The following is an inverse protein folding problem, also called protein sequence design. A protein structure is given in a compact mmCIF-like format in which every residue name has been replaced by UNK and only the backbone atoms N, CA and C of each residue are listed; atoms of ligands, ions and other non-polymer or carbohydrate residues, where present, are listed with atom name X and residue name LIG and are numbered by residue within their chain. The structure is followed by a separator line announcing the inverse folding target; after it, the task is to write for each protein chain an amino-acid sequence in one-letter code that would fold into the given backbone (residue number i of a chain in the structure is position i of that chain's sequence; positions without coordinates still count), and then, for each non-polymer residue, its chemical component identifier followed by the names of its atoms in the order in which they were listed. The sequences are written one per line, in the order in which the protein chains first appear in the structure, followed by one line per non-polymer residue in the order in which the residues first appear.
data_IF_128847326373
#
_entry.id   IF_128847326373
#
_cell.length_a   1.000
_cell.length_b   1.000
_cell.length_c   1.000
_cell.angle_alpha   90.00
_cell.angle_beta   90.00
_cell.angle_gamma   90.00
#
_symmetry.space_group_name_H-M   'P 1'
#
loop_
_entity.id
_entity.type
_entity.pdbx_description
1 polymer ?
#
# COMPACT_ATOMS: atom_id res chain seq x y z
N UNK A 1 8.11 -1.50 3.21
CA UNK A 1 7.23 -1.41 2.31
C UNK A 1 6.50 -0.51 3.26
N UNK A 2 5.34 0.00 2.57
CA UNK A 2 3.92 0.02 2.72
C UNK A 2 3.00 -0.69 3.17
N UNK A 3 1.96 -0.39 4.22
CA UNK A 3 0.77 -0.81 4.25
C UNK A 3 -0.05 -1.70 3.42
N UNK A 4 0.53 -1.23 1.88
CA UNK A 4 -0.01 -1.86 0.61
C UNK A 4 0.84 -3.81 0.48
N UNK A 5 1.99 -3.28 1.05
CA UNK A 5 2.89 -4.52 1.21
C UNK A 5 2.85 -5.86 1.69
N UNK A 6 1.25 -5.86 3.07
CA UNK A 6 1.11 -6.55 3.34
C UNK A 6 -0.16 -6.91 2.78
N UNK A 7 -0.76 -6.45 1.83
CA UNK A 7 -2.18 -7.16 1.14
C UNK A 7 -1.84 -7.61 -0.59
N UNK A 8 -2.70 -8.67 -0.36
CA UNK A 8 -3.20 -9.24 -2.20
C UNK A 8 -4.53 -8.82 -2.34
N UNK A 9 -4.60 -8.68 -3.73
CA UNK A 9 -6.18 -8.65 -3.92
C UNK A 9 -6.45 -10.08 -4.16
N UNK A 10 -8.00 -10.44 -4.08
CA UNK A 10 -8.44 -11.70 -4.23
C UNK A 10 -9.46 -10.95 -5.05
N UNK A 11 -9.41 -11.97 -6.49
CA UNK A 11 -10.98 -11.50 -7.74
C UNK A 11 -11.85 -12.35 -6.61
N UNK A 12 -12.78 -11.94 -6.60
CA UNK A 12 -13.79 -12.77 -6.20
C UNK A 12 -15.10 -12.78 -7.42
N UNK A 13 -14.50 -14.76 -7.47
CA UNK A 13 -15.51 -14.69 -9.12
C UNK A 13 -17.10 -14.21 -9.49
N UNK A 14 -17.27 -14.57 -7.95
CA UNK A 14 -18.81 -13.71 -8.81
C UNK A 14 -19.33 -12.20 -8.86
N UNK A 15 -18.07 -11.43 -8.83
CA UNK A 15 -17.93 -10.18 -9.29
C UNK A 15 -17.50 -10.20 -10.96
N UNK A 16 -17.10 -11.69 -11.34
CA UNK A 16 -16.85 -11.74 -12.63
C UNK A 16 -17.46 -12.17 -13.84
N UNK A 17 -19.35 -12.54 -13.69
CA UNK A 17 -20.03 -12.73 -14.20
C UNK A 17 -20.87 -12.15 -15.19
N UNK A 18 -20.73 -12.62 -16.53
CA UNK A 18 -21.42 -11.91 -17.84
C UNK A 18 -23.33 -12.00 -17.43
N UNK A 19 -23.81 -12.61 -16.28
CA UNK A 19 -25.03 -13.24 -16.32
C UNK A 19 -25.91 -12.13 -15.49
N UNK A 20 -24.98 -11.48 -14.57
CA UNK A 20 -26.08 -10.63 -13.15
C UNK A 20 -26.55 -9.50 -14.17
N UNK A 21 -27.83 -9.31 -14.02
CA UNK A 21 -28.95 -8.31 -14.30
C UNK A 21 -28.46 -6.90 -13.55
N UNK A 22 -28.12 -5.73 -13.86
CA UNK A 22 -27.53 -4.66 -12.90
C UNK A 22 -28.35 -3.29 -13.55
N UNK A 23 -28.40 -2.60 -12.74
CA UNK A 23 -28.78 -1.15 -13.35
C UNK A 23 -27.53 -0.59 -13.73
N UNK A 24 -27.45 0.72 -14.85
CA UNK A 24 -26.34 1.49 -15.34
C UNK A 24 -25.84 2.24 -14.16
N UNK A 25 -24.99 3.27 -14.28
CA UNK A 25 -25.08 4.32 -13.45
C UNK A 25 -25.86 5.41 -13.41
N UNK A 26 -26.32 5.81 -14.28
CA UNK A 26 -27.28 6.60 -14.20
C UNK A 26 -28.64 6.30 -15.10
N UNK A 27 -29.69 6.76 -15.12
CA UNK A 27 -30.64 6.60 -15.69
C UNK A 27 -31.86 5.45 -15.32
N UNK A 28 -32.49 4.78 -16.16
CA UNK A 28 -33.12 3.62 -16.16
C UNK A 28 -33.37 2.48 -16.69
N UNK A 29 -31.92 2.31 -17.50
CA UNK A 29 -31.11 1.45 -17.94
C UNK A 29 -31.26 -0.30 -17.62
N UNK A 30 -31.34 -1.33 -17.53
CA UNK A 30 -31.16 -2.37 -17.07
C UNK A 30 -30.01 -3.14 -18.19
N UNK A 31 -29.02 -3.24 -17.78
CA UNK A 31 -27.78 -3.55 -18.53
C UNK A 31 -27.64 -5.41 -17.85
N UNK A 32 -26.86 -6.04 -18.24
CA UNK A 32 -26.12 -7.41 -17.63
C UNK A 32 -25.09 -7.35 -17.72
N UNK A 33 -24.64 -8.34 -17.36
CA UNK A 33 -22.93 -8.45 -17.01
C UNK A 33 -21.85 -7.31 -16.84
N UNK A 34 -20.70 -7.70 -17.26
CA UNK A 34 -19.57 -6.21 -16.39
C UNK A 34 -20.07 -4.84 -16.90
N UNK A 35 -19.85 -4.67 -15.98
CA UNK A 35 -19.86 -2.55 -16.23
C UNK A 35 -18.81 -1.87 -15.04
N UNK A 36 -18.09 -0.81 -15.70
CA UNK A 36 -17.07 -0.79 -14.35
C UNK A 36 -17.81 0.31 -13.81
N UNK A 37 -17.40 0.49 -12.05
CA UNK A 37 -17.87 1.11 -10.97
C UNK A 37 -19.53 0.35 -10.59
N UNK A 38 -19.56 -0.98 -11.38
CA UNK A 38 -21.16 -1.51 -11.03
C UNK A 38 -21.12 -2.74 -10.21
N UNK A 39 -20.29 -3.58 -11.64
CA UNK A 39 -20.38 -5.30 -11.56
C UNK A 39 -18.76 -5.01 -12.60
N UNK A 40 -17.96 -5.45 -11.61
CA UNK A 40 -16.53 -5.42 -12.10
C UNK A 40 -15.46 -6.27 -11.15
N UNK A 41 -14.43 -7.13 -11.01
CA UNK A 41 -13.81 -7.22 -10.19
C UNK A 41 -13.11 -6.18 -9.39
N UNK A 42 -13.08 -6.32 -7.96
CA UNK A 42 -12.35 -5.03 -7.10
C UNK A 42 -11.08 -6.05 -6.45
N UNK A 43 -10.01 -5.28 -6.22
CA UNK A 43 -9.07 -5.83 -5.61
C UNK A 43 -8.84 -5.53 -3.94
N UNK A 44 -10.00 -5.09 -3.55
CA UNK A 44 -10.35 -4.74 -2.05
C UNK A 44 -9.93 -5.85 -0.86
N UNK A 45 -8.77 -5.80 -0.49
CA UNK A 45 -8.45 -6.83 0.11
C UNK A 45 -9.30 -7.11 1.82
N UNK A 46 -10.03 -8.02 1.66
CA UNK A 46 -11.01 -8.13 2.64
C UNK A 46 -10.10 -7.97 4.12
N UNK A 47 -9.60 -9.06 3.93
CA UNK A 47 -8.69 -9.56 5.04
C UNK A 47 -6.99 -9.77 4.83
N UNK A 48 -6.36 -9.41 5.69
CA UNK A 48 -4.23 -10.49 5.57
C UNK A 48 -3.88 -10.74 6.80
N UNK A 49 -3.53 -11.91 6.74
CA UNK A 49 -3.16 -12.55 8.41
C UNK A 49 -1.54 -12.07 7.74
N UNK A 50 -0.82 -10.81 8.48
CA UNK A 50 0.54 -10.29 9.10
C UNK A 50 0.95 -11.54 10.04
N UNK A 51 2.45 -11.73 9.96
CA UNK A 51 3.35 -12.09 10.96
C UNK A 51 4.07 -11.03 11.66
N UNK A 52 4.03 -10.70 12.85
CA UNK A 52 4.45 -9.16 13.42
C UNK A 52 5.82 -9.98 13.91
N UNK A 53 7.07 -9.99 13.92
CA UNK A 53 8.25 -9.93 14.62
C UNK A 53 8.74 -8.63 14.76
N UNK A 54 9.62 -8.75 16.36
CA UNK A 54 10.38 -7.96 16.78
C UNK A 54 11.52 -7.46 15.51
N UNK A 55 11.63 -6.59 15.29
CA UNK A 55 13.15 -6.26 14.10
C UNK A 55 14.27 -6.19 15.40
N UNK A 56 14.13 -5.04 16.17
CA UNK A 56 15.11 -4.80 17.38
C UNK A 56 14.87 -4.03 18.50
N UNK A 57 15.39 -3.89 19.25
CA UNK A 57 15.22 -2.57 20.31
C UNK A 57 15.20 -1.61 20.24
N UNK A 58 14.23 -0.64 20.73
CA UNK A 58 14.44 0.85 20.71
C UNK A 58 13.12 1.14 21.73
N UNK A 59 13.70 2.75 21.97
CA UNK A 59 12.79 3.59 22.90
C UNK A 59 13.84 4.72 23.61
N UNK A 60 13.63 5.50 24.26
CA UNK A 60 14.12 6.27 25.04
C UNK A 60 15.53 5.63 25.83
N UNK A 61 15.37 4.69 26.48
CA UNK A 61 16.23 4.11 27.33
C UNK A 61 17.31 2.96 26.76
N UNK A 62 17.24 2.32 25.29
CA UNK A 62 17.35 1.51 24.52
C UNK A 62 18.00 2.62 23.40
N UNK A 63 18.86 1.52 22.46
CA UNK A 63 20.06 1.55 21.43
C UNK A 63 19.10 2.19 20.39
N UNK A 64 20.16 3.25 19.62
CA UNK A 64 19.55 4.19 18.45
C UNK A 64 19.26 3.26 17.57
N UNK A 65 17.83 3.03 17.18
CA UNK A 65 16.91 2.79 16.18
C UNK A 65 17.91 2.15 14.61
N UNK A 66 18.11 1.48 13.80
CA UNK A 66 18.79 1.22 12.34
C UNK A 66 18.42 2.38 11.76
N UNK A 67 17.44 2.85 11.60
CA UNK A 67 17.70 4.20 10.26
C UNK A 67 18.09 5.40 11.06
N UNK A 68 17.83 5.62 12.28
CA UNK A 68 18.98 7.03 13.00
C UNK A 68 20.30 6.65 12.74
N UNK A 69 20.72 6.13 13.42
CA UNK A 69 22.18 4.65 12.93
C UNK A 69 22.97 4.99 12.10
N UNK A 70 21.75 4.70 10.59
CA UNK A 70 22.42 4.47 9.07
C UNK A 70 22.15 6.13 9.02
N UNK A 71 21.51 7.14 9.92
CA UNK A 71 21.97 8.72 9.47
C UNK A 71 21.10 9.11 8.24
N UNK A 72 19.96 8.05 8.30
CA UNK A 72 18.71 8.30 7.18
C UNK A 72 17.45 9.30 7.64
N UNK A 73 17.35 9.70 9.09
CA UNK A 73 16.80 10.55 10.00
C UNK A 73 17.07 12.19 10.14
N UNK A 74 16.42 12.89 10.17
CA UNK A 74 17.22 14.36 10.72
C UNK A 74 17.24 14.06 11.99
N UNK A 75 18.77 14.96 12.14
CA UNK A 75 19.40 15.25 13.35
C UNK A 75 20.55 14.28 13.41
N UNK A 76 20.94 13.09 12.67
CA UNK A 76 21.60 11.88 12.73
C UNK A 76 22.32 12.01 11.14
N UNK A 77 21.67 13.36 10.23
CA UNK A 77 22.33 13.23 8.86
C UNK A 77 23.82 12.35 8.86
N UNK A 78 23.64 11.41 7.86
CA UNK A 78 24.70 10.78 7.43
C UNK A 78 25.14 12.19 6.00
N UNK A 79 27.26 11.77 5.76
CA UNK A 79 27.61 12.92 4.92
C UNK A 79 26.84 12.93 3.54
N UNK A 80 26.54 11.65 2.59
CA UNK A 80 25.32 11.42 2.00
C UNK A 80 24.06 12.34 2.06
N UNK A 81 23.22 11.91 3.26
CA UNK A 81 21.80 12.54 3.49
C UNK A 81 22.16 13.77 3.41
N UNK A 82 23.36 14.63 3.55
CA UNK A 82 23.64 15.68 3.58
C UNK A 82 24.26 16.70 2.51
N UNK A 83 24.64 15.80 1.47
CA UNK A 83 25.02 16.21 -0.11
C UNK A 83 23.71 16.17 -0.71
N UNK A 84 22.69 15.17 -0.24
CA UNK A 84 21.22 15.02 -0.97
C UNK A 84 20.46 16.34 -0.26
N UNK A 85 20.75 16.73 0.78
CA UNK A 85 19.63 17.90 1.32
C UNK A 85 20.10 19.11 0.70
N UNK A 86 21.40 19.34 0.33
CA UNK A 86 22.46 19.99 -0.56
C UNK A 86 22.16 20.20 -1.61
N UNK A 87 21.13 19.31 -2.82
CA UNK A 87 20.92 19.13 -4.14
C UNK A 87 22.26 18.56 -4.78
N UNK A 88 23.84 18.09 -4.29
CA UNK A 88 24.62 18.23 -4.71
C UNK A 88 25.16 16.21 -5.20
N UNK A 89 23.83 15.77 -5.53
CA UNK A 89 23.77 14.83 -5.68
C UNK A 89 23.44 14.38 -7.77
N UNK A 90 24.94 14.81 -8.64
CA UNK A 90 24.72 14.51 -9.42
C UNK A 90 24.89 13.56 -10.36
N UNK A 91 23.93 13.28 -11.68
CA UNK A 91 23.71 12.09 -12.45
C UNK A 91 24.99 12.12 -12.84
#
# INVERSE_FOLDING_TARGET
GSHQSATRAWLRPTLMTDSLARKEYFGQVIGKGFAADIHCPVGAPKESFVKLTRAEPGGVEEALWRPARLGLRPGYESPAMLQFLRGEFIS
#
